data_IF_123147366463
#
_entry.id   IF_123147366463
#
_cell.length_a   1.000
_cell.length_b   1.000
_cell.length_c   1.000
_cell.angle_alpha   90.00
_cell.angle_beta   90.00
_cell.angle_gamma   90.00
#
_symmetry.space_group_name_H-M   'P 1'
#
loop_
_entity.id
_entity.type
_entity.pdbx_description
1 polymer ?
#
# COMPACT_ATOMS: atom_id res chain seq x y z
N UNK A 1 -10.69 46.20 -62.91
CA UNK A 1 -10.05 46.35 -62.15
C UNK A 1 -9.01 44.95 -62.42
N UNK A 2 -7.58 45.41 -62.01
CA UNK A 2 -6.34 45.24 -62.72
C UNK A 2 -5.64 43.57 -62.50
N UNK A 3 -5.91 42.16 -62.74
CA UNK A 3 -5.85 40.78 -62.37
C UNK A 3 -4.24 40.60 -61.85
N UNK A 4 -3.15 41.41 -62.31
CA UNK A 4 -1.75 42.16 -62.57
C UNK A 4 -1.28 42.06 -61.29
N UNK A 5 -2.26 43.38 -60.77
CA UNK A 5 -1.99 44.02 -59.54
C UNK A 5 -2.59 43.56 -58.46
N UNK A 6 -2.96 42.08 -58.18
CA UNK A 6 -3.64 40.99 -57.61
C UNK A 6 -2.78 40.20 -57.46
N UNK A 7 -1.96 39.77 -58.45
CA UNK A 7 -1.07 38.66 -58.71
C UNK A 7 0.35 39.04 -58.15
N UNK A 8 0.55 40.16 -58.33
CA UNK A 8 2.05 41.22 -58.12
C UNK A 8 2.01 41.48 -56.39
N UNK A 9 0.43 42.02 -55.88
CA UNK A 9 0.02 41.71 -54.33
C UNK A 9 0.46 40.54 -53.40
N UNK A 10 -0.26 39.37 -54.06
CA UNK A 10 -0.44 38.45 -53.56
C UNK A 10 1.06 37.09 -53.85
N UNK A 11 2.08 37.53 -54.43
CA UNK A 11 3.42 37.38 -54.73
C UNK A 11 4.31 38.11 -53.87
N UNK A 12 4.12 39.42 -53.37
CA UNK A 12 5.00 40.22 -52.55
C UNK A 12 4.40 39.87 -51.41
N UNK A 13 3.51 39.37 -50.57
CA UNK A 13 3.07 39.32 -49.28
C UNK A 13 3.88 37.62 -49.13
N UNK A 14 3.91 36.69 -50.70
CA UNK A 14 4.40 35.64 -49.95
C UNK A 14 6.06 35.69 -49.51
N UNK A 15 6.79 36.10 -50.78
CA UNK A 15 8.13 36.65 -50.27
C UNK A 15 8.34 37.10 -49.05
N UNK A 16 7.42 38.34 -48.42
CA UNK A 16 7.25 38.50 -46.91
C UNK A 16 7.58 37.79 -45.80
N UNK A 17 6.21 36.85 -45.87
CA UNK A 17 5.75 35.55 -45.14
C UNK A 17 7.30 34.73 -45.02
N UNK A 18 7.59 34.21 -46.59
CA UNK A 18 8.74 33.58 -46.45
C UNK A 18 10.06 34.03 -45.97
N UNK A 19 10.33 34.97 -45.83
CA UNK A 19 11.43 36.03 -45.91
C UNK A 19 11.22 35.89 -43.69
N UNK A 20 10.25 36.35 -43.07
CA UNK A 20 9.78 36.19 -41.68
C UNK A 20 10.30 35.05 -41.29
N UNK A 21 9.40 33.43 -41.76
CA UNK A 21 9.89 32.24 -41.52
C UNK A 21 11.28 32.00 -41.66
N UNK A 22 11.69 32.45 -42.50
CA UNK A 22 13.35 31.80 -42.75
C UNK A 22 14.01 32.82 -41.61
N UNK A 23 13.81 34.05 -40.69
CA UNK A 23 14.39 34.50 -40.26
C UNK A 23 14.00 33.83 -38.50
N UNK A 24 12.65 33.70 -38.44
CA UNK A 24 12.72 33.11 -37.61
C UNK A 24 13.60 31.95 -37.01
N UNK A 25 13.06 30.73 -37.91
CA UNK A 25 13.99 29.39 -38.02
C UNK A 25 15.55 29.63 -38.26
N UNK A 26 16.12 30.74 -38.21
CA UNK A 26 17.34 31.10 -37.76
C UNK A 26 17.92 31.59 -36.90
N UNK A 27 16.68 32.20 -35.80
CA UNK A 27 16.60 32.98 -34.88
C UNK A 27 16.46 32.00 -33.60
N UNK A 28 15.21 30.89 -33.48
CA UNK A 28 15.26 30.22 -33.10
C UNK A 28 16.30 29.49 -31.99
N UNK A 29 16.19 29.07 -30.94
CA UNK A 29 17.01 28.34 -30.42
C UNK A 29 16.25 26.90 -30.78
N UNK A 30 15.71 26.32 -31.31
CA UNK A 30 15.27 25.24 -31.51
C UNK A 30 16.35 24.61 -33.16
N UNK A 31 17.60 23.94 -32.50
CA UNK A 31 18.28 23.74 -33.66
C UNK A 31 17.78 22.81 -35.22
N UNK A 32 16.52 21.95 -34.94
CA UNK A 32 16.15 21.06 -36.19
C UNK A 32 16.06 22.71 -37.59
N UNK A 33 15.23 23.69 -36.51
CA UNK A 33 14.49 24.18 -37.35
C UNK A 33 15.63 24.85 -39.11
N UNK A 34 16.77 25.56 -37.83
CA UNK A 34 17.76 26.40 -39.06
C UNK A 34 18.36 25.10 -39.50
N UNK A 35 18.76 24.06 -39.35
CA UNK A 35 19.42 22.87 -40.24
C UNK A 35 18.38 22.49 -41.67
N UNK A 36 17.15 22.74 -41.47
CA UNK A 36 16.24 22.58 -42.68
C UNK A 36 16.24 23.92 -43.68
N UNK A 37 16.26 24.78 -43.29
CA UNK A 37 16.24 26.68 -43.90
C UNK A 37 18.00 26.39 -44.16
N UNK A 38 18.79 25.73 -43.75
CA UNK A 38 20.81 26.25 -44.14
C UNK A 38 20.64 24.89 -45.65
N UNK A 39 20.01 23.78 -45.16
CA UNK A 39 20.29 22.74 -46.55
C UNK A 39 20.07 22.83 -47.54
N UNK A 40 21.44 22.67 -48.65
CA UNK A 40 21.27 23.22 -49.83
C UNK A 40 20.83 22.36 -50.81
N UNK A 41 20.79 21.03 -50.21
CA UNK A 41 20.71 19.73 -50.71
C UNK A 41 18.55 19.73 -50.53
N UNK A 42 18.11 18.86 -51.32
CA UNK A 42 16.26 19.07 -50.55
C UNK A 42 16.37 17.51 -50.38
N UNK A 43 16.90 16.43 -50.65
CA UNK A 43 16.99 15.10 -49.54
C UNK A 43 17.78 15.76 -48.38
N UNK A 44 18.69 16.30 -47.94
CA UNK A 44 18.89 16.74 -46.56
C UNK A 44 18.25 17.51 -46.13
N UNK A 45 17.10 18.10 -46.41
CA UNK A 45 15.64 18.74 -46.09
C UNK A 45 14.98 17.66 -45.58
N UNK A 46 14.69 17.16 -46.14
CA UNK A 46 13.85 15.52 -45.83
C UNK A 46 14.12 14.79 -44.56
N UNK A 47 15.90 14.94 -44.55
CA UNK A 47 16.32 13.64 -43.77
C UNK A 47 15.89 15.15 -42.51
N UNK A 48 16.08 16.18 -42.51
CA UNK A 48 15.96 17.08 -41.05
C UNK A 48 14.89 17.20 -40.86
N UNK A 49 13.97 16.82 -41.91
CA UNK A 49 12.34 17.29 -41.30
C UNK A 49 11.92 16.11 -40.46
N UNK A 50 12.19 15.17 -41.26
CA UNK A 50 11.91 13.43 -40.45
C UNK A 50 12.84 13.66 -39.07
N UNK A 51 14.17 14.04 -38.88
CA UNK A 51 14.40 13.81 -37.40
C UNK A 51 13.71 14.92 -36.76
N UNK A 52 13.66 16.09 -36.99
CA UNK A 52 12.52 16.90 -36.40
C UNK A 52 11.37 16.09 -35.45
N UNK A 53 10.80 15.61 -36.67
CA UNK A 53 8.84 14.83 -36.49
C UNK A 53 9.16 13.91 -35.33
N UNK A 54 10.38 13.14 -35.96
CA UNK A 54 10.46 12.32 -34.83
C UNK A 54 11.31 12.06 -33.62
N UNK A 55 11.98 13.51 -33.08
CA UNK A 55 12.21 14.04 -32.05
C UNK A 55 10.84 15.01 -31.56
N UNK A 56 10.08 15.25 -31.80
CA UNK A 56 8.97 16.58 -31.59
C UNK A 56 7.92 14.69 -30.64
N UNK A 57 7.88 13.95 -32.21
CA UNK A 57 6.97 12.72 -31.50
C UNK A 57 7.32 12.29 -30.31
N UNK A 58 8.64 11.89 -30.76
CA UNK A 58 9.65 10.71 -29.70
C UNK A 58 9.12 11.66 -27.62
N UNK A 59 9.80 13.00 -27.99
CA UNK A 59 9.19 14.54 -26.74
C UNK A 59 7.88 14.31 -26.38
N UNK A 60 6.85 13.69 -26.91
CA UNK A 60 6.03 14.01 -26.76
C UNK A 60 5.30 12.71 -25.76
N UNK A 61 5.98 11.26 -26.41
CA UNK A 61 5.61 10.28 -25.83
C UNK A 61 5.85 10.42 -24.65
N UNK A 62 7.24 10.79 -24.51
CA UNK A 62 8.43 10.61 -23.14
C UNK A 62 7.27 11.51 -22.13
N UNK A 63 6.92 12.92 -22.57
CA UNK A 63 6.46 13.35 -21.37
C UNK A 63 4.98 13.04 -20.83
N UNK A 64 4.20 12.26 -21.85
CA UNK A 64 2.90 11.64 -21.45
C UNK A 64 3.07 10.67 -20.52
N UNK A 65 4.28 9.26 -21.16
CA UNK A 65 4.61 8.46 -20.10
C UNK A 65 5.30 9.00 -18.55
N UNK A 66 5.62 10.08 -18.54
CA UNK A 66 6.24 10.73 -17.06
C UNK A 66 4.85 10.77 -16.55
N UNK A 67 4.19 11.53 -17.59
CA UNK A 67 2.88 12.36 -16.65
C UNK A 67 2.10 10.64 -15.75
N UNK A 68 2.18 9.86 -16.83
CA UNK A 68 1.58 8.43 -16.26
C UNK A 68 1.99 8.17 -15.34
N UNK A 69 3.54 7.95 -15.15
CA UNK A 69 4.34 7.47 -14.13
C UNK A 69 4.00 8.14 -13.22
N UNK A 70 3.97 9.85 -13.24
CA UNK A 70 4.05 10.36 -12.09
C UNK A 70 2.30 10.29 -11.51
N UNK A 71 1.22 10.24 -12.19
CA UNK A 71 -0.39 9.90 -11.67
C UNK A 71 -0.31 8.70 -10.95
N UNK A 72 0.59 7.43 -11.33
CA UNK A 72 0.79 6.38 -10.27
C UNK A 72 0.78 5.86 -8.83
N UNK A 73 1.36 7.46 -8.71
CA UNK A 73 1.62 7.72 -7.04
C UNK A 73 2.38 6.06 -5.90
N UNK A 74 3.39 5.72 -7.16
CA UNK A 74 4.12 4.27 -6.81
C UNK A 74 4.87 5.41 -6.08
N UNK A 75 5.40 4.85 -4.85
CA UNK A 75 5.97 4.63 -3.63
C UNK A 75 7.01 3.88 -3.51
N UNK A 76 8.28 4.26 -3.08
CA UNK A 76 9.55 3.31 -2.77
C UNK A 76 10.02 3.24 -1.67
N UNK A 77 9.52 2.00 -0.83
CA UNK A 77 10.38 2.31 0.36
C UNK A 77 11.32 1.59 0.47
N UNK A 78 12.49 2.44 1.15
CA UNK A 78 13.82 2.07 1.40
C UNK A 78 14.18 1.58 2.93
N UNK A 79 14.09 0.19 3.02
CA UNK A 79 14.49 -0.07 4.53
C UNK A 79 15.81 -0.43 4.81
N UNK A 80 16.32 0.26 6.11
CA UNK A 80 17.48 0.24 6.39
C UNK A 80 17.46 -0.13 7.76
N UNK A 81 18.69 -0.84 8.22
CA UNK A 81 18.76 -1.09 9.78
C UNK A 81 19.35 -0.24 10.50
N UNK A 82 18.84 0.42 11.42
CA UNK A 82 19.89 1.23 12.41
C UNK A 82 19.44 0.57 13.78
N UNK A 83 21.01 1.01 14.47
CA UNK A 83 21.02 0.28 15.77
C UNK A 83 21.02 1.97 16.48
N UNK A 84 20.05 2.10 16.89
CA UNK A 84 19.92 3.13 18.03
C UNK A 84 19.67 2.47 19.50
N UNK A 85 20.66 3.42 20.34
CA UNK A 85 20.60 3.04 21.94
C UNK A 85 19.99 4.36 22.46
N UNK A 86 19.37 4.54 23.76
CA UNK A 86 18.22 3.02 24.05
C UNK A 86 17.16 3.29 23.33
N UNK A 87 16.61 1.71 22.90
CA UNK A 87 15.73 1.55 22.70
C UNK A 87 14.24 1.46 23.55
N UNK A 88 13.22 1.62 23.74
CA UNK A 88 12.11 1.97 24.15
C UNK A 88 12.12 0.15 25.00
N UNK A 89 11.95 -0.19 25.99
CA UNK A 89 11.61 -1.82 26.69
C UNK A 89 10.06 -2.20 25.88
N UNK A 90 10.28 -2.80 25.26
CA UNK A 90 8.74 -3.41 24.76
C UNK A 90 7.77 -3.90 25.57
N UNK A 91 6.56 -3.97 25.70
CA UNK A 91 5.64 -4.22 26.30
C UNK A 91 5.88 -5.78 26.24
N UNK A 92 5.81 -6.28 27.53
CA UNK A 92 5.57 -8.12 27.43
C UNK A 92 4.37 -8.58 27.85
N UNK A 93 3.84 -8.95 26.80
CA UNK A 93 2.39 -9.90 27.78
C UNK A 93 2.94 -11.26 28.18
N UNK A 94 2.54 -11.86 28.87
CA UNK A 94 2.43 -13.36 29.39
C UNK A 94 0.98 -13.74 30.05
N UNK A 95 0.55 -14.91 28.94
CA UNK A 95 -0.63 -15.37 29.32
C UNK A 95 -0.31 -16.75 29.60
N UNK A 96 -1.74 -17.35 30.37
CA UNK A 96 -1.36 -18.40 30.94
C UNK A 96 -2.62 -19.60 30.32
N UNK A 97 -2.14 -20.63 29.72
CA UNK A 97 -3.07 -21.38 28.75
C UNK A 97 -4.24 -21.61 29.64
N UNK A 98 -3.75 -21.83 30.84
CA UNK A 98 -4.64 -22.01 31.98
C UNK A 98 -5.60 -20.97 32.29
N UNK A 99 -7.46 -20.76 32.20
CA UNK A 99 -7.99 -19.23 32.62
C UNK A 99 -8.56 -19.53 33.76
N UNK A 100 -8.26 -20.33 34.49
CA UNK A 100 -8.50 -20.59 36.07
C UNK A 100 -7.08 -21.27 37.18
N UNK A 101 -7.21 -20.94 38.43
CA UNK A 101 -6.67 -21.51 39.24
C UNK A 101 -7.74 -23.17 39.57
N UNK A 102 -6.61 -24.11 39.45
CA UNK A 102 -7.27 -25.27 39.41
C UNK A 102 -7.82 -25.91 40.67
N UNK A 103 -7.59 -25.18 41.62
CA UNK A 103 -8.23 -25.45 43.01
C UNK A 103 -9.64 -25.01 43.22
N UNK A 104 -9.76 -23.73 42.04
CA UNK A 104 -11.51 -23.03 41.85
C UNK A 104 -11.86 -23.96 40.89
N UNK A 105 -11.16 -24.14 39.98
CA UNK A 105 -12.27 -24.52 39.14
C UNK A 105 -12.52 -26.32 39.57
N UNK A 106 -11.50 -26.79 40.20
CA UNK A 106 -12.44 -28.13 40.89
C UNK A 106 -12.95 -28.20 42.11
N UNK A 107 -13.28 -26.93 43.11
CA UNK A 107 -14.22 -26.63 43.62
C UNK A 107 -15.86 -26.60 43.00
N UNK A 108 -15.35 -25.74 42.03
CA UNK A 108 -16.79 -25.46 40.95
C UNK A 108 -17.26 -26.61 40.50
N UNK A 109 -15.89 -27.43 40.07
CA UNK A 109 -16.25 -29.01 39.08
C UNK A 109 -17.75 -29.63 39.48
N UNK A 110 -18.05 -30.09 41.52
CA UNK A 110 -18.67 -30.95 41.46
C UNK A 110 -20.48 -30.01 41.58
N UNK A 111 -20.13 -28.57 41.95
CA UNK A 111 -20.99 -27.79 41.63
C UNK A 111 -22.10 -27.63 40.66
N UNK A 112 -21.32 -27.63 39.51
CA UNK A 112 -21.72 -27.05 38.63
C UNK A 112 -22.19 -28.78 37.50
N UNK A 113 -21.65 -29.48 37.73
CA UNK A 113 -21.49 -31.05 36.92
C UNK A 113 -23.26 -31.34 38.14
N UNK A 114 -23.35 -30.82 39.37
CA UNK A 114 -24.32 -31.49 40.10
C UNK A 114 -25.69 -30.55 39.59
N UNK A 115 -25.38 -29.22 39.28
CA UNK A 115 -26.61 -28.37 38.67
C UNK A 115 -27.07 -28.83 37.27
N UNK A 116 -26.09 -29.42 36.41
CA UNK A 116 -26.25 -29.54 35.30
C UNK A 116 -26.72 -30.95 35.04
N UNK A 117 -26.95 -31.94 36.16
CA UNK A 117 -26.99 -33.30 35.97
C UNK A 117 -26.48 -34.27 35.22
N UNK A 118 -25.33 -33.68 35.06
CA UNK A 118 -24.35 -34.45 34.46
C UNK A 118 -23.52 -35.39 35.28
N UNK A 119 -23.88 -36.83 34.78
CA UNK A 119 -22.94 -37.91 36.02
C UNK A 119 -22.40 -38.70 34.54
N UNK A 120 -20.85 -38.89 35.00
CA UNK A 120 -19.95 -40.08 34.28
C UNK A 120 -20.67 -41.07 33.77
N UNK A 121 -21.64 -41.57 34.05
CA UNK A 121 -22.05 -42.88 33.77
C UNK A 121 -22.85 -42.59 32.79
N UNK A 122 -23.26 -41.78 32.43
CA UNK A 122 -24.28 -41.57 31.08
C UNK A 122 -23.15 -41.22 29.91
N UNK A 123 -22.19 -41.34 29.77
CA UNK A 123 -21.00 -40.80 28.95
C UNK A 123 -20.28 -41.93 28.65
N UNK A 124 -19.23 -41.95 27.80
CA UNK A 124 -17.87 -42.18 27.96
C UNK A 124 -16.85 -41.36 28.55
N UNK A 125 -16.09 -42.10 29.00
CA UNK A 125 -14.70 -41.24 29.83
C UNK A 125 -14.38 -40.12 28.65
N UNK A 126 -14.09 -39.93 27.86
CA UNK A 126 -13.45 -38.98 26.83
C UNK A 126 -14.63 -37.96 26.58
N UNK A 127 -16.00 -38.19 26.52
CA UNK A 127 -16.60 -37.39 26.29
C UNK A 127 -17.43 -36.40 27.34
N UNK A 128 -17.68 -37.15 28.30
CA UNK A 128 -17.91 -37.04 29.91
C UNK A 128 -17.02 -35.89 29.86
N UNK A 129 -15.12 -36.10 29.66
CA UNK A 129 -14.39 -34.90 29.76
C UNK A 129 -14.39 -33.25 29.09
N UNK A 130 -14.55 -33.68 27.69
CA UNK A 130 -15.12 -32.58 26.29
C UNK A 130 -16.45 -31.90 27.04
N UNK A 131 -17.66 -32.69 27.41
CA UNK A 131 -18.92 -32.31 27.95
C UNK A 131 -18.40 -31.06 29.53
N UNK A 132 -17.85 -31.65 30.21
CA UNK A 132 -17.87 -31.32 31.16
C UNK A 132 -16.63 -29.57 31.09
N UNK A 133 -15.55 -30.08 30.55
CA UNK A 133 -15.08 -28.94 30.05
C UNK A 133 -15.81 -27.69 29.28
N UNK A 134 -16.37 -28.17 28.44
CA UNK A 134 -17.12 -26.93 27.85
C UNK A 134 -18.54 -26.22 28.68
N UNK A 135 -19.09 -27.08 29.76
CA UNK A 135 -20.06 -26.57 30.80
C UNK A 135 -19.19 -26.30 31.87
N UNK A 136 -18.02 -26.19 32.06
CA UNK A 136 -17.50 -25.45 32.91
C UNK A 136 -16.82 -24.14 32.47
N UNK A 137 -16.40 -24.12 31.56
CA UNK A 137 -16.15 -22.91 30.28
C UNK A 137 -17.05 -21.67 29.81
N UNK A 138 -18.58 -22.22 29.78
CA UNK A 138 -19.70 -21.76 29.25
C UNK A 138 -20.57 -20.48 30.90
N UNK A 139 -20.16 -21.62 31.85
CA UNK A 139 -20.90 -21.36 33.24
C UNK A 139 -19.64 -20.26 33.85
N UNK A 140 -18.08 -20.18 33.86
CA UNK A 140 -17.16 -18.91 34.36
C UNK A 140 -17.08 -17.86 33.33
N UNK A 141 -17.33 -18.12 32.21
CA UNK A 141 -17.51 -17.00 31.17
C UNK A 141 -18.82 -16.01 31.78
N UNK A 142 -20.17 -16.99 31.68
CA UNK A 142 -21.39 -16.02 32.48
C UNK A 142 -21.10 -15.44 33.40
N UNK A 143 -20.20 -16.23 34.66
CA UNK A 143 -20.23 -15.79 35.92
C UNK A 143 -19.22 -14.30 35.57
N UNK A 144 -18.47 -14.42 35.06
CA UNK A 144 -17.76 -13.46 34.94
C UNK A 144 -17.82 -11.88 34.08
N UNK A 145 -18.92 -12.33 32.94
CA UNK A 145 -19.75 -11.03 32.69
C UNK A 145 -20.86 -11.01 32.91
N UNK A 146 -21.16 -11.31 34.47
CA UNK A 146 -21.95 -11.19 35.34
C UNK A 146 -21.76 -9.93 36.45
N UNK A 147 -20.29 -9.84 36.71
CA UNK A 147 -19.48 -9.38 37.52
C UNK A 147 -19.51 -10.25 38.77
N UNK A 148 -20.21 -11.79 38.81
CA UNK A 148 -20.53 -12.52 39.87
C UNK A 148 -18.71 -13.32 40.16
N UNK A 149 -18.06 -13.16 39.08
CA UNK A 149 -16.49 -13.84 38.93
C UNK A 149 -15.30 -12.46 38.35
N UNK A 150 -14.93 -12.42 39.90
CA UNK A 150 -13.55 -11.80 39.44
C UNK A 150 -12.28 -12.64 39.15
N UNK A 151 -11.83 -12.43 37.89
CA UNK A 151 -10.61 -12.97 37.53
C UNK A 151 -9.55 -12.49 37.90
N UNK A 152 -9.36 -11.26 38.60
CA UNK A 152 -8.41 -10.40 39.27
C UNK A 152 -8.18 -11.48 40.89
N UNK A 153 -9.42 -11.99 41.28
CA UNK A 153 -8.80 -12.76 42.63
C UNK A 153 -8.35 -14.35 42.01
N UNK A 154 -9.38 -14.96 41.03
CA UNK A 154 -9.83 -16.31 40.89
C UNK A 154 -8.78 -16.55 39.76
N UNK A 155 -8.03 -15.67 38.71
CA UNK A 155 -7.44 -15.97 37.68
C UNK A 155 -5.71 -16.24 38.70
N UNK A 156 -4.55 -16.05 37.58
CA UNK A 156 -3.25 -16.52 38.45
C UNK A 156 -2.40 -15.20 38.13
N UNK A 157 -1.04 -15.29 39.61
CA UNK A 157 -0.56 -13.94 39.15
C UNK A 157 1.08 -14.70 38.50
N UNK A 158 1.55 -13.95 37.94
CA UNK A 158 2.90 -13.89 37.02
C UNK A 158 3.85 -14.81 38.44
N UNK A 159 4.11 -14.47 39.71
CA UNK A 159 4.73 -15.58 40.42
C UNK A 159 4.43 -16.83 40.10
N UNK A 160 2.89 -17.49 40.37
CA UNK A 160 2.24 -18.31 40.01
C UNK A 160 2.64 -19.10 38.81
N UNK A 161 2.67 -18.20 37.36
CA UNK A 161 2.76 -18.62 36.40
C UNK A 161 4.45 -19.52 36.34
N UNK A 162 5.17 -18.66 36.72
CA UNK A 162 6.95 -18.66 36.57
C UNK A 162 7.29 -20.11 37.13
N UNK A 163 6.22 -20.26 38.59
CA UNK A 163 6.85 -21.72 39.10
C UNK A 163 6.56 -23.07 38.74
N UNK A 164 5.97 -22.77 37.71
CA UNK A 164 5.86 -24.18 36.79
C UNK A 164 6.47 -25.06 35.61
N UNK A 165 7.52 -24.00 36.02
CA UNK A 165 8.66 -25.06 35.14
C UNK A 165 9.52 -26.76 36.29
N UNK A 166 8.53 -27.63 35.99
CA UNK A 166 9.30 -28.32 36.71
C UNK A 166 9.62 -29.27 36.00
#
# INVERSE_FOLDING_TARGET
MNIDKQQNIKTKKRKEIYELITQWALSTTAHGYRNIVNAEKILLKLIWIVFLITSITYCIYQVVLTIIGFCKFNVVTNTKVVYEEPTNFPSIVICNLNAYDGIIARADMDDILSEKNISQKNYEAVDFVDRAADFFKSSFEARALSNDFDLYTNGFFLEQMLISCR
#
